data_IF_156290944441
#
_entry.id   IF_156290944441
#
_cell.length_a   1.000
_cell.length_b   1.000
_cell.length_c   1.000
_cell.angle_alpha   90.00
_cell.angle_beta   90.00
_cell.angle_gamma   90.00
#
_symmetry.space_group_name_H-M   'P 1'
#
loop_
_entity.id
_entity.type
_entity.pdbx_description
1 polymer ?
#
# COMPACT_ATOMS: atom_id res chain seq x y z
N UNK A 1 10.51 -18.06 6.10
CA UNK A 1 10.00 -17.03 5.09
C UNK A 1 11.23 -16.21 4.69
N UNK A 2 10.35 -15.64 3.35
CA UNK A 2 11.68 -14.66 2.50
C UNK A 2 10.63 -13.42 2.87
N UNK A 3 11.99 -12.22 2.92
CA UNK A 3 11.76 -10.72 3.46
C UNK A 3 12.03 -9.79 1.65
N UNK A 4 11.41 -9.37 0.97
CA UNK A 4 12.03 -8.20 0.22
C UNK A 4 12.05 -7.36 0.99
N UNK A 5 13.27 -6.98 0.16
CA UNK A 5 13.91 -5.31 0.37
C UNK A 5 12.51 -4.02 -0.34
N UNK A 6 12.50 -3.46 0.65
CA UNK A 6 11.32 -2.06 0.50
C UNK A 6 10.13 -2.39 0.52
N UNK A 7 9.67 -3.49 0.74
CA UNK A 7 8.55 -3.68 1.21
C UNK A 7 8.39 -5.09 1.81
N UNK A 8 7.19 -5.00 2.89
CA UNK A 8 7.32 -5.64 3.91
C UNK A 8 6.34 -7.30 3.52
N UNK A 9 6.99 -7.80 2.36
CA UNK A 9 6.51 -8.81 2.01
C UNK A 9 7.08 -10.31 2.30
N UNK A 10 6.61 -10.97 3.01
CA UNK A 10 6.46 -12.51 3.83
C UNK A 10 5.80 -13.87 3.32
N UNK A 11 6.11 -14.85 2.83
CA UNK A 11 5.85 -15.58 2.26
C UNK A 11 5.55 -16.94 3.57
N UNK A 12 4.41 -18.11 3.17
CA UNK A 12 4.25 -18.77 3.67
C UNK A 12 3.54 -18.64 5.69
N UNK A 13 3.27 -19.70 6.05
CA UNK A 13 2.07 -19.76 6.92
C UNK A 13 2.61 -19.22 8.55
N UNK A 14 4.19 -19.95 8.71
CA UNK A 14 5.06 -19.15 9.71
C UNK A 14 4.99 -17.76 9.68
N UNK A 15 5.80 -17.29 8.33
CA UNK A 15 5.89 -15.99 8.35
C UNK A 15 4.62 -15.01 8.66
N UNK A 16 3.24 -15.78 8.85
CA UNK A 16 2.06 -14.60 8.97
C UNK A 16 1.87 -15.07 10.04
N UNK A 17 2.48 -16.11 10.64
CA UNK A 17 2.14 -15.66 12.00
C UNK A 17 3.05 -14.58 13.20
N UNK A 18 4.33 -15.38 12.56
CA UNK A 18 5.53 -13.95 12.92
C UNK A 18 5.05 -12.47 12.94
N UNK A 19 4.10 -11.74 11.85
CA UNK A 19 3.85 -10.73 11.07
C UNK A 19 3.00 -10.30 12.59
N UNK A 20 2.17 -11.37 13.17
CA UNK A 20 0.87 -11.01 13.94
C UNK A 20 1.96 -10.50 15.31
N UNK A 21 2.94 -10.87 16.05
CA UNK A 21 3.58 -10.13 16.47
C UNK A 21 4.59 -8.95 16.80
N UNK A 22 4.37 -8.68 15.29
CA UNK A 22 5.07 -7.48 14.17
C UNK A 22 4.41 -5.98 14.51
N UNK A 23 5.80 -5.21 14.80
CA UNK A 23 4.85 -3.62 14.72
C UNK A 23 5.79 -3.30 14.65
N UNK A 24 5.57 -1.97 13.37
CA UNK A 24 6.50 -1.33 12.59
C UNK A 24 6.31 0.38 13.16
N UNK A 25 6.89 1.30 12.79
CA UNK A 25 6.93 2.50 12.24
C UNK A 25 6.27 3.12 11.06
N UNK A 26 6.43 2.57 10.12
CA UNK A 26 6.51 2.85 8.73
C UNK A 26 6.38 1.54 7.61
N UNK A 27 5.29 1.42 6.96
CA UNK A 27 5.01 0.16 5.68
C UNK A 27 5.75 1.12 4.86
N UNK A 28 6.31 0.39 3.82
CA UNK A 28 5.90 0.71 2.30
C UNK A 28 5.30 0.07 1.45
N UNK A 29 4.11 0.10 0.78
CA UNK A 29 3.59 -0.58 -0.23
C UNK A 29 3.72 -0.72 -1.56
N UNK A 30 4.30 -1.51 -2.19
CA UNK A 30 4.27 -1.92 -3.85
C UNK A 30 2.86 -1.61 -4.14
N UNK A 31 2.57 -1.29 -5.17
CA UNK A 31 0.99 -1.42 -5.71
C UNK A 31 0.22 -1.91 -6.72
N UNK A 32 -0.97 -2.59 -6.72
CA UNK A 32 -1.23 -3.11 -7.73
C UNK A 32 -1.88 -2.19 -8.79
N UNK A 33 -2.71 -1.26 -8.01
CA UNK A 33 -3.88 -0.83 -8.44
C UNK A 33 -3.80 0.47 -7.57
N UNK A 34 -4.65 1.66 -7.53
CA UNK A 34 -4.60 2.43 -6.67
C UNK A 34 -6.10 3.02 -7.14
N UNK A 35 -7.21 3.15 -6.29
CA UNK A 35 -8.35 3.78 -6.49
C UNK A 35 -8.96 4.21 -5.52
N UNK A 36 -9.95 5.88 -5.79
CA UNK A 36 -10.56 6.28 -4.29
C UNK A 36 -11.43 5.33 -3.79
N UNK A 37 -12.13 4.56 -4.40
CA UNK A 37 -13.14 3.54 -4.09
C UNK A 37 -12.47 2.56 -3.38
N UNK A 38 -11.27 1.81 -3.73
CA UNK A 38 -10.74 0.39 -2.96
C UNK A 38 -9.72 0.85 -2.44
N UNK A 39 -8.56 1.69 -2.26
CA UNK A 39 -7.55 1.78 -1.90
C UNK A 39 -6.48 1.29 -3.01
N UNK A 40 -5.59 0.67 -1.65
CA UNK A 40 -4.75 -0.35 -2.76
C UNK A 40 -5.18 -1.59 -2.71
N UNK A 41 -5.21 -2.13 -3.95
CA UNK A 41 -5.54 -3.13 -4.47
C UNK A 41 -4.04 -4.14 -5.47
N UNK A 42 -4.25 -5.52 -5.22
CA UNK A 42 -2.72 -6.48 -5.64
C UNK A 42 -3.20 -7.78 -6.35
N UNK A 43 -2.36 -8.12 -7.13
CA UNK A 43 -2.68 -9.01 -8.05
C UNK A 43 -2.30 -10.55 -7.54
N UNK A 44 -1.34 -10.38 -6.37
CA UNK A 44 -0.77 -11.49 -5.51
C UNK A 44 -1.72 -11.74 -4.49
N UNK A 45 -2.22 -13.01 -4.31
CA UNK A 45 -3.07 -13.39 -3.45
C UNK A 45 -1.92 -13.69 -2.25
N UNK A 46 -1.58 -14.75 -2.78
CA UNK A 46 -0.06 -14.96 -1.82
C UNK A 46 0.30 -14.00 -0.40
N UNK A 47 0.26 -12.91 -1.17
CA UNK A 47 1.00 -11.37 -0.67
C UNK A 47 0.09 -10.89 0.19
N UNK A 48 -1.06 -10.70 -0.34
CA UNK A 48 -2.37 -10.04 0.18
C UNK A 48 -2.23 -10.04 1.64
N UNK A 49 -2.30 -11.29 2.12
CA UNK A 49 -2.93 -11.61 3.53
C UNK A 49 -1.62 -10.97 4.92
N UNK A 50 -0.18 -10.92 4.08
CA UNK A 50 1.02 -10.32 5.18
C UNK A 50 0.77 -9.18 4.94
N UNK A 51 0.30 -8.23 3.52
CA UNK A 51 0.52 -6.79 3.58
C UNK A 51 -0.86 -6.41 4.45
N UNK A 52 -1.97 -6.79 4.20
CA UNK A 52 -2.92 -6.59 5.52
C UNK A 52 -2.42 -6.87 6.79
N UNK A 53 -1.78 -7.66 7.41
CA UNK A 53 -1.21 -7.56 8.61
C UNK A 53 -0.16 -6.63 9.02
N UNK A 54 0.32 -6.11 7.53
CA UNK A 54 1.35 -5.27 8.10
C UNK A 54 0.86 -3.86 8.07
N UNK A 55 -0.25 -3.47 7.41
CA UNK A 55 -0.88 -2.61 7.60
C UNK A 55 -1.53 -2.33 8.66
N UNK A 56 -2.25 -3.38 9.39
CA UNK A 56 -2.64 -3.58 10.30
C UNK A 56 -1.74 -3.49 12.00
N UNK A 57 -0.49 -3.47 11.66
CA UNK A 57 0.64 -3.27 12.78
C UNK A 57 1.48 -2.53 12.51
N UNK A 58 1.29 -1.25 11.49
CA UNK A 58 2.26 -0.37 11.39
C UNK A 58 1.49 1.09 11.72
N UNK A 59 2.34 2.19 12.32
CA UNK A 59 1.57 3.19 12.48
C UNK A 59 1.78 4.09 11.51
N UNK A 60 2.68 4.19 10.55
CA UNK A 60 2.09 4.58 8.81
C UNK A 60 2.31 3.86 7.68
N UNK A 61 1.28 3.88 6.67
CA UNK A 61 1.36 3.27 5.47
C UNK A 61 1.71 3.96 4.42
N UNK A 62 2.71 3.73 3.38
CA UNK A 62 3.37 4.78 2.96
C UNK A 62 3.15 3.59 1.68
N UNK A 63 1.94 4.49 0.54
CA UNK A 63 2.32 4.04 -1.08
C UNK A 63 3.13 4.04 -1.71
N UNK A 64 3.70 3.75 -2.66
CA UNK A 64 4.55 3.39 -3.73
C UNK A 64 3.97 3.36 -5.06
N UNK A 65 3.90 4.22 -5.61
CA UNK A 65 2.85 3.91 -6.98
C UNK A 65 3.04 4.91 -8.31
N UNK A 66 3.83 4.59 -9.45
CA UNK A 66 3.70 5.58 -10.80
C UNK A 66 2.44 5.62 -11.15
N UNK A 67 1.92 6.84 -11.80
CA UNK A 67 0.91 6.99 -12.56
C UNK A 67 0.04 5.92 -13.23
N UNK A 68 0.39 4.70 -13.81
CA UNK A 68 0.12 3.63 -14.43
C UNK A 68 -1.00 3.09 -13.28
N UNK A 69 -0.77 3.15 -11.96
CA UNK A 69 -1.39 2.51 -11.22
C UNK A 69 -2.49 3.03 -10.96
N UNK A 70 -2.96 4.20 -10.96
CA UNK A 70 -4.68 5.07 -10.66
C UNK A 70 -5.24 4.49 -12.11
N UNK A 71 -6.65 4.41 -10.91
CA UNK A 71 -7.32 3.76 -11.52
C UNK A 71 -7.67 2.56 -12.20
N UNK A 72 -6.54 1.84 -11.36
CA UNK A 72 -6.42 0.36 -11.32
C UNK A 72 -7.34 -0.34 -10.81
N UNK A 73 -7.68 -1.76 -10.35
CA UNK A 73 -8.30 -2.12 -9.60
C UNK A 73 -8.12 -3.61 -9.25
N UNK A 74 -7.16 -3.95 -9.05
CA UNK A 74 -6.53 -5.61 -8.83
C UNK A 74 -7.57 -6.57 -7.92
N UNK A 75 -7.45 -7.91 -7.82
CA UNK A 75 -8.31 -8.83 -7.61
C UNK A 75 -8.42 -8.74 -6.28
N UNK A 76 -7.06 -8.24 -5.37
CA UNK A 76 -7.43 -8.08 -3.88
C UNK A 76 -6.85 -7.22 -3.12
N UNK A 77 -8.47 -6.82 -2.08
CA UNK A 77 -8.39 -4.81 -1.93
C UNK A 77 -6.91 -5.19 -0.67
N UNK A 78 -5.85 -4.93 -0.72
CA UNK A 78 -4.90 -4.46 0.57
C UNK A 78 -5.09 -3.89 1.68
N UNK A 79 -6.04 -2.70 1.32
CA UNK A 79 -6.08 -1.43 2.63
C UNK A 79 -6.99 -0.57 2.25
N UNK A 80 -7.71 -0.33 2.76
CA UNK A 80 -8.38 1.35 2.29
C UNK A 80 -7.79 2.62 1.64
N UNK A 81 -8.65 3.79 1.31
CA UNK A 81 -7.49 4.86 1.29
C UNK A 81 -7.78 5.63 2.38
N UNK A 82 -8.30 5.45 3.17
CA UNK A 82 -8.25 6.29 4.79
C UNK A 82 -7.32 5.64 5.26
N UNK A 83 -6.76 4.30 4.95
CA UNK A 83 -5.63 3.71 5.53
C UNK A 83 -4.32 4.60 5.24
N UNK A 84 -4.25 5.38 4.22
CA UNK A 84 -2.76 5.06 3.37
C UNK A 84 -2.58 6.60 3.92
N UNK A 85 -1.29 6.52 4.56
CA UNK A 85 -0.95 8.00 5.28
C UNK A 85 0.28 9.15 3.84
N UNK A 86 0.55 8.34 3.44
CA UNK A 86 1.69 8.80 2.25
C UNK A 86 1.05 8.32 1.12
N UNK A 87 1.49 8.81 -0.20
CA UNK A 87 1.61 8.47 -1.30
C UNK A 87 3.25 9.18 -1.65
N UNK A 88 4.08 8.09 -2.52
CA UNK A 88 5.05 8.63 -3.48
C UNK A 88 4.77 8.13 -5.03
N UNK A 89 4.64 8.77 -5.76
CA UNK A 89 4.17 8.88 -6.92
C UNK A 89 4.93 9.40 -8.03
N UNK A 90 4.76 9.78 -9.77
CA UNK A 90 6.04 10.36 -10.30
C UNK A 90 5.22 11.55 -10.65
N UNK A 91 5.47 12.67 -11.61
CA UNK A 91 5.07 13.52 -12.18
C UNK A 91 3.80 13.80 -13.22
N UNK A 92 4.26 12.91 -13.49
CA UNK A 92 3.09 12.14 -14.73
C UNK A 92 1.48 11.75 -13.86
N UNK A 93 1.36 12.04 -13.11
CA UNK A 93 0.19 11.28 -12.06
C UNK A 93 -0.60 12.46 -12.12
N UNK A 94 -2.31 12.40 -12.05
CA UNK A 94 -2.95 13.06 -12.63
C UNK A 94 -3.33 14.16 -11.09
N UNK A 95 -3.03 15.61 -11.95
CA UNK A 95 -2.85 16.68 -10.69
C UNK A 95 -4.61 17.02 -9.81
N UNK A 96 -5.33 16.15 -10.60
CA UNK A 96 -6.95 16.39 -10.17
C UNK A 96 -6.95 15.50 -9.22
N UNK A 97 -6.45 14.08 -9.04
CA UNK A 97 -6.73 13.10 -8.50
C UNK A 97 -5.71 13.61 -7.23
N UNK A 98 -4.12 14.01 -7.59
CA UNK A 98 -3.21 14.64 -6.18
C UNK A 98 -4.00 15.33 -5.11
N UNK A 99 -5.10 16.31 -6.60
CA UNK A 99 -5.66 17.44 -5.23
C UNK A 99 -6.63 16.62 -4.30
N UNK A 100 -7.41 15.46 -4.88
CA UNK A 100 -8.21 14.80 -4.01
C UNK A 100 -8.17 14.10 -2.87
N UNK A 101 -7.04 13.63 -3.07
CA UNK A 101 -5.78 12.97 -2.26
C UNK A 101 -5.75 13.88 -1.23
N UNK A 102 -4.77 14.52 -1.21
CA UNK A 102 -4.34 15.86 -0.71
C UNK A 102 -5.87 16.31 0.18
N UNK A 103 -7.10 16.69 -0.07
CA UNK A 103 -7.91 16.98 0.29
C UNK A 103 -8.61 15.87 1.64
N UNK A 104 -7.97 14.77 1.40
CA UNK A 104 -8.70 13.74 2.22
C UNK A 104 -7.24 13.58 3.64
N UNK A 105 -6.51 14.82 3.46
CA UNK A 105 -5.68 14.60 4.76
C UNK A 105 -4.36 13.59 4.27
N UNK A 106 -4.10 13.15 2.84
CA UNK A 106 -3.53 12.24 2.82
C UNK A 106 -1.79 13.14 1.80
N UNK A 107 -0.83 13.05 2.96
CA UNK A 107 0.75 13.30 2.25
C UNK A 107 1.04 12.81 1.02
N UNK A 108 1.14 13.80 -0.25
CA UNK A 108 1.51 13.01 -1.63
C UNK A 108 2.64 13.81 -1.76
N UNK A 109 3.95 12.69 -2.38
CA UNK A 109 5.30 13.20 -2.55
C UNK A 109 5.23 13.08 -4.05
N UNK A 110 6.10 14.03 -4.86
CA UNK A 110 6.56 13.46 -5.82
C UNK A 110 7.83 13.21 -6.42
N UNK A 111 8.20 12.02 -7.26
CA UNK A 111 9.59 12.03 -7.39
C UNK A 111 10.02 11.81 -8.63
#
# INVERSE_FOLDING_TARGET
GEVRKNELSVSGNIADENMRYFQTDKIFLGVGGLTEKFGITDYHVEETPFRRIGVSRTQKVIALADHSKFGVTAMNQVCSLEQIDALVTDRQADKNLIGRLKAKGMKVYLA
#
